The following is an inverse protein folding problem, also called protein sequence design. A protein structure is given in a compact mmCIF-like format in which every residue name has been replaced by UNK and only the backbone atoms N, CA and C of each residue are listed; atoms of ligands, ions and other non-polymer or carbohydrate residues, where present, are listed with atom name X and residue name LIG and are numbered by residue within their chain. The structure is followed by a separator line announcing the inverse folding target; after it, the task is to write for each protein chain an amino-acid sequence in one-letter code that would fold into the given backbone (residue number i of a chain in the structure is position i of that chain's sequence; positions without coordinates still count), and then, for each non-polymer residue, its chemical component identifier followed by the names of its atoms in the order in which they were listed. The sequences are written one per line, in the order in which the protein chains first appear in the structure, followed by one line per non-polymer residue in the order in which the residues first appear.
data_IF_337429955199
#
_entry.id   IF_337429955199
#
_cell.length_a   1.000
_cell.length_b   1.000
_cell.length_c   1.000
_cell.angle_alpha   90.00
_cell.angle_beta   90.00
_cell.angle_gamma   90.00
#
_symmetry.space_group_name_H-M   'P 1'
#
loop_
_entity.id
_entity.type
_entity.pdbx_description
1 polymer ?
#
# COMPACT_ATOMS: atom_id res chain seq x y z
N UNK A 1 27.90 -19.27 0.99
CA UNK A 1 26.13 -20.37 0.75
C UNK A 1 25.27 -19.15 -0.07
N UNK A 2 25.15 -19.74 -0.99
CA UNK A 2 24.27 -19.09 -2.07
C UNK A 2 23.26 -19.07 -1.42
N UNK A 3 22.82 -17.79 -1.61
CA UNK A 3 21.08 -17.59 -1.08
C UNK A 3 20.07 -18.35 -1.58
N UNK A 4 18.91 -18.99 -0.96
CA UNK A 4 18.46 -20.08 -1.76
C UNK A 4 17.06 -18.76 -1.94
N UNK A 5 16.85 -18.29 -0.76
CA UNK A 5 15.11 -17.05 -0.42
C UNK A 5 15.52 -16.03 -1.23
N UNK A 6 14.25 -15.60 -2.01
CA UNK A 6 14.25 -14.42 -3.01
C UNK A 6 13.44 -13.72 -2.72
N UNK A 7 13.39 -12.59 -3.17
CA UNK A 7 11.54 -11.68 -3.80
C UNK A 7 11.94 -11.02 -4.18
N UNK A 8 10.99 -10.82 -5.23
CA UNK A 8 11.23 -10.22 -6.54
C UNK A 8 10.43 -8.94 -6.74
N UNK A 9 11.29 -7.77 -6.81
CA UNK A 9 10.83 -6.43 -6.98
C UNK A 9 10.74 -5.66 -8.45
N UNK A 10 9.76 -4.36 -8.27
CA UNK A 10 9.79 -3.87 -9.37
C UNK A 10 10.01 -2.37 -9.03
N UNK A 11 10.81 -2.29 -7.32
CA UNK A 11 11.29 -1.29 -7.09
C UNK A 11 12.77 -0.95 -6.95
N UNK A 12 13.24 -0.19 -6.24
CA UNK A 12 14.33 0.06 -5.97
C UNK A 12 15.28 -0.72 -4.79
N UNK A 13 16.42 -0.85 -5.07
CA UNK A 13 17.00 -1.81 -4.12
C UNK A 13 16.94 -1.34 -2.03
N UNK A 14 16.64 0.24 -1.82
CA UNK A 14 16.95 0.64 -1.09
C UNK A 14 14.93 0.57 -0.04
N UNK A 15 14.07 0.66 -0.97
CA UNK A 15 13.07 0.24 -0.98
C UNK A 15 12.50 -1.68 -0.18
N UNK A 16 13.69 -2.36 -0.94
CA UNK A 16 13.66 -3.93 -0.51
C UNK A 16 14.36 -4.33 0.83
N UNK A 17 15.19 -3.48 1.05
CA UNK A 17 16.09 -3.99 2.29
C UNK A 17 15.57 -3.84 3.50
N UNK A 18 14.71 -2.92 4.07
CA UNK A 18 13.99 -3.07 5.46
C UNK A 18 13.07 -4.04 5.27
N UNK A 19 12.13 -4.33 3.93
CA UNK A 19 11.23 -5.76 3.92
C UNK A 19 12.22 -6.94 4.36
N UNK A 20 13.28 -7.09 3.53
CA UNK A 20 14.52 -8.39 3.46
C UNK A 20 14.69 -8.18 4.74
N UNK A 21 15.26 -7.09 5.48
CA UNK A 21 15.74 -7.18 6.91
C UNK A 21 14.56 -8.15 7.84
N UNK A 22 13.49 -7.56 7.52
CA UNK A 22 12.28 -8.13 7.92
C UNK A 22 11.70 -9.83 8.13
N UNK A 23 12.33 -9.89 7.18
CA UNK A 23 12.26 -11.26 6.58
C UNK A 23 13.15 -12.04 7.51
N UNK A 24 14.32 -12.01 7.01
CA UNK A 24 15.47 -12.50 7.82
C UNK A 24 15.42 -12.63 8.99
N UNK A 25 14.78 -11.52 10.12
CA UNK A 25 14.60 -11.83 11.06
C UNK A 25 13.74 -12.51 11.90
N UNK A 26 12.32 -12.58 11.39
CA UNK A 26 11.88 -13.49 11.31
C UNK A 26 11.59 -14.94 10.99
N UNK A 27 12.33 -15.73 9.54
CA UNK A 27 12.82 -16.43 9.45
C UNK A 27 13.85 -17.11 9.50
N UNK A 28 14.73 -16.40 10.31
CA UNK A 28 16.45 -16.79 10.42
C UNK A 28 16.93 -17.58 9.28
N UNK A 29 16.88 -16.75 8.18
CA UNK A 29 17.17 -17.49 6.42
C UNK A 29 17.38 -16.16 5.93
N UNK A 30 18.51 -16.45 5.09
CA UNK A 30 19.29 -15.85 4.28
C UNK A 30 18.31 -15.49 3.04
N UNK A 31 17.89 -13.85 2.76
CA UNK A 31 17.02 -13.58 1.62
C UNK A 31 17.88 -12.74 1.18
N UNK A 32 17.49 -12.55 -0.56
CA UNK A 32 17.82 -11.26 -1.34
C UNK A 32 17.04 -11.19 -2.32
N UNK A 33 16.79 -9.68 -1.88
CA UNK A 33 16.06 -9.07 -3.15
C UNK A 33 16.74 -9.37 -5.06
N UNK A 34 15.78 -9.74 -5.74
CA UNK A 34 16.01 -9.42 -7.26
C UNK A 34 15.32 -8.33 -7.77
N UNK A 35 16.41 -6.86 -7.87
CA UNK A 35 15.50 -5.87 -8.51
C UNK A 35 15.24 -5.80 -9.63
N UNK A 36 14.26 -5.63 -10.51
CA UNK A 36 14.01 -5.33 -11.51
C UNK A 36 12.99 -3.99 -11.98
N UNK A 37 13.99 -2.93 -12.30
CA UNK A 37 13.14 -1.53 -12.55
C UNK A 37 12.52 -1.36 -14.09
N UNK A 38 11.15 -1.73 -13.66
CA UNK A 38 10.91 -1.75 -15.18
C UNK A 38 9.88 -0.36 -15.35
N UNK A 39 10.09 0.10 -14.47
CA UNK A 39 9.08 1.48 -14.59
C UNK A 39 9.47 2.78 -15.59
N UNK A 40 10.96 2.66 -15.86
CA UNK A 40 11.63 4.08 -16.39
C UNK A 40 11.20 3.72 -18.27
N UNK A 41 10.11 4.94 -18.42
CA UNK A 41 10.05 4.37 -19.86
C UNK A 41 8.26 4.54 -19.86
N UNK A 42 7.45 5.58 -19.09
CA UNK A 42 6.12 5.11 -19.45
C UNK A 42 5.72 6.70 -21.05
N UNK A 43 6.56 7.58 -21.19
CA UNK A 43 6.62 8.52 -21.99
C UNK A 43 6.09 8.05 -23.41
N UNK A 44 6.45 6.79 -23.97
CA UNK A 44 6.53 6.66 -25.52
C UNK A 44 5.89 4.98 -25.94
N UNK A 45 5.14 4.68 -26.77
CA UNK A 45 4.39 3.41 -27.17
C UNK A 45 5.40 2.40 -27.13
N UNK A 46 7.01 2.63 -27.52
CA UNK A 46 8.23 2.03 -27.25
C UNK A 46 8.48 1.04 -26.26
N UNK A 47 8.68 2.42 -25.26
CA UNK A 47 8.82 2.05 -23.69
C UNK A 47 7.78 1.27 -23.36
N UNK A 48 6.54 1.21 -23.54
CA UNK A 48 5.60 0.42 -23.08
C UNK A 48 6.08 -0.57 -23.26
N UNK A 49 5.83 -0.84 -24.69
CA UNK A 49 6.25 -2.35 -25.16
C UNK A 49 7.23 -3.26 -24.55
N UNK A 50 8.58 -2.11 -24.53
CA UNK A 50 10.02 -3.31 -23.67
C UNK A 50 9.12 -3.39 -22.39
N UNK A 51 8.69 -2.31 -21.46
CA UNK A 51 8.24 -2.40 -20.31
C UNK A 51 7.45 -3.62 -19.86
N UNK A 52 6.64 -4.29 -20.87
CA UNK A 52 5.72 -5.28 -20.70
C UNK A 52 6.45 -6.66 -20.98
N UNK A 53 7.26 -6.43 -22.37
CA UNK A 53 8.13 -7.80 -22.45
C UNK A 53 9.19 -7.97 -20.98
N UNK A 54 9.68 -6.81 -20.45
CA UNK A 54 10.57 -7.34 -19.12
C UNK A 54 9.66 -7.48 -18.04
N UNK A 55 7.77 -7.31 -17.78
CA UNK A 55 7.84 -8.15 -17.12
C UNK A 55 7.31 -9.55 -17.34
N UNK A 56 7.49 -10.23 -18.30
CA UNK A 56 7.31 -11.53 -18.69
C UNK A 56 8.52 -12.06 -18.83
N UNK A 57 9.74 -11.24 -18.89
CA UNK A 57 10.98 -12.03 -19.20
C UNK A 57 11.25 -12.17 -18.04
N UNK A 58 11.78 -11.39 -17.11
CA UNK A 58 11.90 -11.44 -15.66
C UNK A 58 11.80 -12.56 -15.02
N UNK A 59 10.10 -12.66 -14.38
CA UNK A 59 10.04 -14.02 -13.82
C UNK A 59 10.56 -15.07 -14.56
N UNK A 60 10.05 -15.29 -15.88
CA UNK A 60 10.82 -16.35 -16.89
C UNK A 60 12.01 -16.82 -16.16
N UNK A 61 13.20 -15.55 -16.37
CA UNK A 61 14.21 -16.03 -15.81
C UNK A 61 14.32 -16.67 -14.74
N UNK A 62 13.58 -16.04 -13.37
CA UNK A 62 14.04 -16.76 -12.07
C UNK A 62 12.84 -18.10 -12.45
N UNK A 63 12.22 -18.05 -13.34
CA UNK A 63 11.41 -19.87 -13.75
C UNK A 63 12.92 -21.14 -14.25
N UNK A 64 13.37 -20.53 -15.25
CA UNK A 64 14.80 -21.23 -15.42
C UNK A 64 15.74 -21.43 -14.76
N UNK A 65 15.98 -20.99 -13.55
CA UNK A 65 16.74 -20.74 -12.12
C UNK A 65 15.87 -21.61 -11.26
N UNK A 66 14.75 -21.51 -11.33
CA UNK A 66 13.86 -21.95 -9.78
C UNK A 66 14.57 -23.42 -9.13
N UNK A 67 15.39 -24.21 -9.48
CA UNK A 67 15.87 -25.44 -8.58
C UNK A 67 16.87 -24.68 -7.77
N UNK A 68 17.36 -23.08 -7.76
CA UNK A 68 18.14 -22.60 -7.46
C UNK A 68 17.58 -21.80 -5.71
N UNK A 69 16.38 -22.27 -6.23
CA UNK A 69 15.82 -21.47 -4.58
C UNK A 69 15.16 -22.08 -4.01
N UNK A 70 14.53 -21.91 -2.74
CA UNK A 70 13.82 -22.80 -1.88
C UNK A 70 12.48 -21.96 -1.39
N UNK A 71 12.88 -20.72 -1.43
CA UNK A 71 11.31 -19.75 -1.63
C UNK A 71 10.96 -18.47 -1.82
N UNK A 72 10.14 -18.55 -3.02
CA UNK A 72 9.66 -16.96 -4.01
C UNK A 72 8.66 -16.43 -3.34
N UNK A 73 9.16 -14.70 -3.01
CA UNK A 73 8.25 -13.95 -2.77
C UNK A 73 8.31 -13.25 -4.09
N UNK A 74 6.82 -13.09 -4.65
CA UNK A 74 6.19 -12.17 -5.78
C UNK A 74 6.21 -10.68 -5.07
N UNK A 75 7.24 -9.53 -4.54
CA UNK A 75 6.25 -8.24 -4.02
C UNK A 75 5.63 -7.76 -5.00
N UNK A 76 6.35 -7.51 -6.36
CA UNK A 76 5.25 -7.77 -7.04
C UNK A 76 4.26 -8.33 -7.68
N UNK A 77 3.04 -8.19 -7.93
CA UNK A 77 2.15 -9.55 -7.91
C UNK A 77 2.23 -10.01 -9.34
N UNK A 78 2.66 -9.43 -10.44
CA UNK A 78 2.53 -10.12 -11.52
C UNK A 78 3.74 -10.88 -12.28
N UNK A 79 4.83 -10.84 -11.17
CA UNK A 79 5.88 -11.56 -10.59
C UNK A 79 5.90 -12.84 -10.90
N UNK A 80 5.24 -12.90 -9.72
CA UNK A 80 4.83 -14.16 -8.55
C UNK A 80 3.53 -14.79 -9.48
N UNK A 81 2.73 -13.86 -10.17
CA UNK A 81 1.18 -14.85 -10.66
C UNK A 81 2.19 -15.24 -12.25
N UNK A 82 3.12 -15.10 -12.91
CA UNK A 82 3.65 -15.02 -14.17
C UNK A 82 4.80 -16.59 -14.10
N UNK A 83 5.74 -16.05 -12.68
CA UNK A 83 6.40 -17.45 -12.43
C UNK A 83 5.60 -18.52 -12.14
N UNK A 84 4.38 -18.69 -11.22
CA UNK A 84 3.65 -19.67 -11.39
C UNK A 84 2.83 -20.35 -12.58
N UNK A 85 2.57 -19.26 -13.44
CA UNK A 85 2.15 -19.29 -14.52
C UNK A 85 2.78 -20.23 -15.85
N UNK A 86 4.58 -20.38 -15.61
CA UNK A 86 5.37 -20.49 -16.31
C UNK A 86 6.09 -22.56 -15.94
N UNK A 87 5.83 -22.54 -14.33
CA UNK A 87 5.97 -24.04 -14.09
C UNK A 87 4.60 -24.42 -14.21
N UNK A 88 3.25 -23.98 -14.12
CA UNK A 88 1.68 -25.11 -14.50
C UNK A 88 2.15 -24.99 -16.05
N UNK A 89 2.54 -24.03 -16.91
CA UNK A 89 2.49 -24.44 -18.89
C UNK A 89 3.54 -25.10 -18.89
N UNK A 90 4.65 -25.65 -18.18
CA UNK A 90 5.71 -26.33 -18.51
C UNK A 90 5.30 -27.59 -18.09
N UNK A 91 4.44 -27.63 -17.02
CA UNK A 91 4.13 -28.58 -15.81
C UNK A 91 5.57 -29.55 -15.17
N UNK A 92 6.25 -28.76 -14.80
CA UNK A 92 7.23 -28.66 -13.65
C UNK A 92 6.70 -29.41 -12.28
N UNK A 93 8.04 -29.87 -11.75
CA UNK A 93 7.74 -30.70 -10.44
C UNK A 93 8.20 -29.47 -9.69
N UNK A 94 6.89 -29.24 -8.44
CA UNK A 94 6.86 -28.00 -7.95
C UNK A 94 8.37 -28.44 -6.70
N UNK A 95 9.14 -27.07 -6.61
CA UNK A 95 10.48 -27.37 -6.04
C UNK A 95 10.76 -26.04 -5.12
N UNK A 96 9.49 -24.65 -4.87
CA UNK A 96 9.44 -23.94 -4.47
C UNK A 96 8.22 -23.91 -3.63
N UNK A 97 8.53 -22.82 -2.30
CA UNK A 97 7.37 -22.00 -1.68
C UNK A 97 7.02 -20.85 -2.56
N UNK A 98 6.03 -20.41 -2.52
CA UNK A 98 5.53 -19.11 -3.62
C UNK A 98 4.55 -18.42 -2.73
N UNK A 99 4.90 -17.20 -2.09
CA UNK A 99 4.14 -16.20 -1.75
C UNK A 99 4.03 -15.03 -2.96
N UNK A 100 2.79 -14.81 -2.97
CA UNK A 100 2.29 -13.44 -3.71
C UNK A 100 1.80 -12.61 -2.77
N UNK A 101 2.67 -11.29 -2.78
CA UNK A 101 1.72 -10.18 -2.13
C UNK A 101 0.85 -9.16 -3.32
N UNK A 102 0.44 -8.37 -2.29
CA UNK A 102 -1.26 -7.40 -2.83
C UNK A 102 -1.67 -8.42 -3.71
N UNK A 103 -2.04 -9.53 -3.77
CA UNK A 103 -2.87 -10.25 -4.81
C UNK A 103 -4.07 -9.33 -4.94
N UNK A 104 -4.51 -8.95 -6.31
CA UNK A 104 -5.81 -8.29 -6.88
C UNK A 104 -6.36 -8.88 -7.81
N UNK A 105 -7.67 -8.74 -7.89
CA UNK A 105 -8.29 -9.41 -8.93
C UNK A 105 -9.93 -8.65 -9.00
N UNK A 106 -9.99 -7.98 -10.24
CA UNK A 106 -11.10 -7.45 -10.41
C UNK A 106 -11.37 -7.40 -12.00
N UNK A 107 -12.58 -8.29 -11.85
CA UNK A 107 -13.54 -8.57 -12.57
C UNK A 107 -13.70 -7.64 -13.87
N UNK A 108 -13.64 -8.07 -14.90
CA UNK A 108 -13.41 -7.32 -16.04
C UNK A 108 -14.79 -8.00 -16.83
N UNK A 109 -15.74 -7.35 -17.75
CA UNK A 109 -17.01 -7.53 -18.50
C UNK A 109 -16.48 -7.72 -19.69
N UNK A 110 -17.41 -8.65 -20.77
CA UNK A 110 -17.35 -9.19 -21.76
C UNK A 110 -16.17 -10.46 -22.54
N UNK A 111 -15.71 -10.54 -23.35
CA UNK A 111 -14.90 -11.40 -23.53
C UNK A 111 -13.59 -11.24 -23.39
N UNK A 112 -12.66 -10.26 -23.21
CA UNK A 112 -12.11 -10.17 -22.09
C UNK A 112 -11.69 -10.30 -20.84
N UNK A 113 -12.98 -10.00 -20.00
CA UNK A 113 -13.07 -10.14 -18.88
C UNK A 113 -13.32 -12.03 -18.61
N UNK A 114 -14.19 -12.69 -19.59
CA UNK A 114 -14.08 -14.68 -19.69
C UNK A 114 -12.38 -14.89 -19.63
N UNK A 115 -11.47 -14.23 -20.45
CA UNK A 115 -9.98 -14.56 -20.92
C UNK A 115 -9.69 -14.12 -19.50
N UNK A 116 -9.11 -13.05 -19.42
CA UNK A 116 -8.89 -12.67 -17.81
C UNK A 116 -9.46 -13.02 -16.38
N UNK A 117 -10.18 -13.78 -16.30
CA UNK A 117 -10.72 -14.66 -15.55
C UNK A 117 -9.90 -15.94 -15.35
N UNK A 118 -10.35 -16.48 -17.13
CA UNK A 118 -9.68 -17.73 -17.00
C UNK A 118 -8.08 -17.89 -17.07
N UNK A 119 -7.25 -17.46 -17.48
CA UNK A 119 -5.95 -16.84 -16.98
C UNK A 119 -5.55 -16.80 -15.39
N UNK A 120 -6.71 -15.86 -14.81
CA UNK A 120 -6.73 -16.11 -13.22
C UNK A 120 -6.44 -17.51 -12.53
N UNK A 121 -8.00 -17.78 -12.96
CA UNK A 121 -8.14 -19.04 -12.11
C UNK A 121 -7.26 -19.99 -12.69
N UNK A 122 -6.67 -20.35 -13.53
CA UNK A 122 -5.41 -20.97 -14.40
C UNK A 122 -4.30 -20.60 -13.11
N UNK A 123 -3.83 -19.97 -12.78
CA UNK A 123 -2.94 -19.15 -11.76
C UNK A 123 -3.07 -19.77 -10.57
N UNK A 124 -4.55 -19.45 -10.23
CA UNK A 124 -4.94 -19.65 -8.39
C UNK A 124 -5.49 -21.04 -8.42
N UNK A 125 -5.62 -21.72 -9.38
CA UNK A 125 -6.04 -23.31 -8.91
C UNK A 125 -4.97 -23.91 -9.15
N UNK A 126 -3.54 -23.17 -9.33
CA UNK A 126 -2.74 -24.05 -9.78
C UNK A 126 -1.93 -24.56 -8.04
N UNK A 127 -1.08 -25.45 -8.01
CA UNK A 127 -0.38 -26.09 -6.94
C UNK A 127 0.91 -25.16 -6.77
N UNK A 128 1.39 -24.54 -7.40
CA UNK A 128 2.57 -23.21 -7.70
C UNK A 128 2.76 -22.16 -6.63
N UNK A 129 1.96 -21.83 -6.16
CA UNK A 129 0.96 -20.92 -5.42
C UNK A 129 0.69 -21.59 -4.04
N UNK A 130 1.44 -20.98 -2.88
CA UNK A 130 0.54 -21.17 -1.58
C UNK A 130 0.15 -20.42 -0.99
N UNK A 131 0.57 -19.24 -1.09
CA UNK A 131 0.49 -18.08 -0.43
C UNK A 131 -0.31 -16.51 -1.28
N UNK A 132 -1.69 -16.34 -0.99
CA UNK A 132 -1.58 -14.93 -1.34
C UNK A 132 -2.22 -13.94 -0.81
N UNK A 133 -1.93 -13.45 -0.56
CA UNK A 133 -1.38 -11.86 0.83
C UNK A 133 -2.38 -11.06 -0.19
N UNK A 134 -3.69 -10.40 0.87
CA UNK A 134 -4.31 -9.39 0.21
C UNK A 134 -4.60 -8.59 0.81
N UNK A 135 -5.14 -7.34 0.24
CA UNK A 135 -5.37 -6.03 0.78
C UNK A 135 -6.37 -5.88 2.02
N UNK A 136 -7.47 -7.07 2.42
CA UNK A 136 -8.13 -6.88 3.85
C UNK A 136 -9.10 -8.34 3.32
N UNK A 137 -9.84 -8.62 5.07
CA UNK A 137 -10.13 -10.17 4.93
C UNK A 137 -11.34 -10.55 4.08
N UNK A 138 -12.27 -8.88 4.24
CA UNK A 138 -12.97 -9.14 3.01
C UNK A 138 -13.07 -9.30 1.55
N UNK A 139 -11.82 -8.73 1.51
CA UNK A 139 -11.26 -9.45 -0.20
C UNK A 139 -10.48 -11.18 -0.20
N UNK A 140 -10.29 -11.43 1.19
CA UNK A 140 -9.61 -13.08 1.08
C UNK A 140 -10.86 -13.78 1.05
N UNK A 141 -11.95 -13.81 1.43
CA UNK A 141 -13.14 -14.27 1.01
C UNK A 141 -13.91 -14.16 -0.13
N UNK A 142 -13.57 -13.06 -0.60
CA UNK A 142 -14.08 -12.92 -2.01
C UNK A 142 -13.18 -13.55 -2.95
N UNK A 143 -12.32 -13.50 -2.87
CA UNK A 143 -10.85 -14.75 -3.74
C UNK A 143 -11.48 -16.08 -3.44
N UNK A 144 -11.43 -16.22 -2.02
CA UNK A 144 -11.97 -18.07 -2.04
C UNK A 144 -12.99 -18.21 -2.40
N UNK A 145 -14.02 -17.70 -2.44
CA UNK A 145 -15.32 -17.71 -3.07
C UNK A 145 -15.36 -17.80 -4.35
N UNK A 146 -14.91 -16.78 -5.43
CA UNK A 146 -14.54 -16.47 -7.12
C UNK A 146 -14.16 -17.52 -7.19
N UNK A 147 -12.92 -17.89 -6.72
CA UNK A 147 -12.09 -18.43 -7.55
C UNK A 147 -12.20 -20.13 -6.44
N UNK A 148 -13.17 -20.96 -5.97
CA UNK A 148 -13.56 -21.84 -5.79
C UNK A 148 -12.10 -22.63 -5.05
N UNK A 149 -11.40 -22.09 -3.90
CA UNK A 149 -10.56 -22.38 -2.91
C UNK A 149 -10.41 -22.44 -1.99
N UNK A 150 -9.48 -22.78 -1.13
CA UNK A 150 -9.72 -23.07 0.08
C UNK A 150 -9.17 -21.51 1.25
N UNK A 151 -10.15 -20.57 1.87
CA UNK A 151 -9.65 -19.77 2.78
C UNK A 151 -8.26 -19.28 3.01
N UNK A 152 -7.55 -20.48 3.20
CA UNK A 152 -6.35 -19.95 4.22
C UNK A 152 -5.46 -20.05 2.89
N UNK A 153 -5.69 -20.44 2.09
CA UNK A 153 -4.64 -19.99 0.57
C UNK A 153 -4.61 -18.38 0.57
N UNK A 154 -5.56 -17.39 0.97
CA UNK A 154 -5.70 -16.22 1.06
C UNK A 154 -6.06 -15.73 2.39
N UNK A 155 -4.35 -14.25 2.65
CA UNK A 155 -4.08 -14.42 3.92
C UNK A 155 -4.76 -12.68 3.75
N UNK A 156 -4.42 -11.96 4.81
CA UNK A 156 -4.82 -10.52 4.78
C UNK A 156 -3.42 -10.28 5.78
N UNK A 157 -2.47 -9.38 5.38
CA UNK A 157 -1.22 -8.87 5.69
C UNK A 157 -1.73 -7.19 5.77
N UNK A 158 -1.34 -6.61 7.30
CA UNK A 158 -1.61 -5.26 7.25
C UNK A 158 -0.45 -4.59 5.98
N UNK A 159 -0.75 -3.31 5.24
CA UNK A 159 -0.16 -3.04 4.57
C UNK A 159 1.22 -2.21 4.87
N UNK A 160 2.20 -2.54 4.38
CA UNK A 160 3.71 -1.96 4.88
C UNK A 160 4.11 -0.98 4.14
N UNK A 161 4.74 0.11 4.15
CA UNK A 161 5.31 1.41 3.50
C UNK A 161 6.65 1.86 4.02
N UNK A 162 7.44 2.41 3.05
CA UNK A 162 8.61 3.13 3.26
C UNK A 162 8.89 4.18 4.60
N UNK A 163 9.76 4.32 5.22
CA UNK A 163 10.20 5.55 6.13
C UNK A 163 10.03 6.63 5.29
N UNK A 164 9.18 7.68 4.75
CA UNK A 164 9.47 8.97 3.45
C UNK A 164 10.24 9.46 4.65
N UNK A 165 10.24 9.78 5.84
CA UNK A 165 10.98 10.62 6.30
C UNK A 165 12.46 11.11 6.21
N UNK A 166 13.17 9.59 5.90
CA UNK A 166 14.56 9.48 5.38
C UNK A 166 14.83 10.34 3.68
N UNK A 167 13.28 10.47 2.79
CA UNK A 167 13.73 11.47 1.87
C UNK A 167 13.30 13.00 2.05
N UNK A 168 13.13 13.26 3.29
CA UNK A 168 13.22 14.72 3.39
C UNK A 168 13.88 15.30 4.31
N UNK A 169 14.32 16.33 4.64
CA UNK A 169 15.15 17.30 5.44
C UNK A 169 14.21 17.21 7.04
N UNK A 170 14.39 16.47 8.01
CA UNK A 170 13.90 16.28 8.77
C UNK A 170 14.78 17.47 10.17
N UNK A 171 16.01 18.09 9.50
CA UNK A 171 16.47 18.76 10.71
C UNK A 171 15.37 20.51 10.83
N UNK A 172 15.29 20.55 9.50
CA UNK A 172 14.28 21.71 9.84
C UNK A 172 12.83 21.35 10.35
N UNK A 173 12.84 22.22 11.28
CA UNK A 173 11.36 22.16 11.47
C UNK A 173 10.08 22.38 11.13
N UNK A 174 9.05 21.87 11.01
CA UNK A 174 7.95 21.68 9.90
C UNK A 174 6.99 23.27 10.31
N UNK A 175 6.38 23.64 9.40
CA UNK A 175 5.95 24.88 9.72
C UNK A 175 4.53 24.74 10.67
N UNK A 176 4.13 23.44 10.30
CA UNK A 176 2.21 23.18 11.36
C UNK A 176 1.48 24.13 10.89
N UNK A 177 1.52 24.83 9.57
CA UNK A 177 0.45 26.21 10.03
C UNK A 177 -0.70 25.74 9.12
N UNK A 178 -0.50 24.40 8.04
CA UNK A 178 -2.01 24.22 7.64
C UNK A 178 -2.78 22.88 7.98
N UNK A 179 -3.45 22.30 7.45
CA UNK A 179 -4.17 21.05 6.79
C UNK A 179 -4.08 20.55 5.68
N UNK A 180 -3.62 19.68 5.97
CA UNK A 180 -3.51 19.17 4.50
C UNK A 180 -4.40 17.85 4.13
N UNK A 181 -4.83 17.72 3.25
CA UNK A 181 -5.29 16.92 2.38
C UNK A 181 -4.71 16.15 1.24
N UNK A 182 -4.59 14.47 0.93
CA UNK A 182 -3.58 14.40 -0.35
C UNK A 182 -4.35 13.07 -1.01
N UNK A 183 -4.32 13.07 -2.01
CA UNK A 183 -4.56 11.70 -2.80
C UNK A 183 -5.79 12.48 -4.14
N UNK A 184 -6.17 12.04 -5.01
CA UNK A 184 -6.83 11.26 -6.23
C UNK A 184 -8.23 10.38 -6.00
N UNK A 185 -7.79 9.37 -5.53
CA UNK A 185 -8.86 8.17 -5.60
C UNK A 185 -9.52 8.52 -3.73
N UNK A 186 -10.93 8.46 -4.74
CA UNK A 186 -11.63 8.02 -3.64
C UNK A 186 -12.16 9.00 -2.42
N UNK A 187 -11.51 10.30 -2.94
CA UNK A 187 -11.80 11.46 -1.79
C UNK A 187 -13.01 12.51 -2.21
N UNK A 188 -13.75 12.90 -1.52
CA UNK A 188 -14.72 13.75 -1.09
C UNK A 188 -14.16 14.76 -1.15
N UNK A 189 -14.37 15.88 -2.36
CA UNK A 189 -13.66 17.21 -2.12
C UNK A 189 -14.73 18.46 -1.75
N UNK A 190 -16.02 17.71 -2.79
CA UNK A 190 -16.72 18.30 -2.34
C UNK A 190 -17.01 19.03 -0.61
N UNK A 191 -16.82 17.66 -0.08
CA UNK A 191 -17.49 17.64 1.59
C UNK A 191 -16.47 18.45 1.69
N UNK A 192 -15.18 17.97 1.88
CA UNK A 192 -13.88 18.81 2.42
C UNK A 192 -14.31 20.47 2.56
N UNK A 193 -14.28 20.77 0.99
CA UNK A 193 -14.58 22.93 0.73
C UNK A 193 -15.28 23.18 1.16
N UNK A 194 -16.43 22.34 1.41
CA UNK A 194 -17.91 22.66 2.22
C UNK A 194 -17.89 23.38 3.06
N UNK A 195 -17.00 22.20 3.71
CA UNK A 195 -16.67 22.32 5.34
C UNK A 195 -16.10 22.85 6.04
N UNK A 196 -14.57 23.03 5.34
CA UNK A 196 -13.87 23.67 5.54
C UNK A 196 -14.07 25.40 5.15
N UNK A 197 -15.04 25.60 4.16
CA UNK A 197 -15.02 27.25 3.77
C UNK A 197 -15.66 27.89 5.03
N UNK A 198 -16.25 26.82 5.90
CA UNK A 198 -16.70 28.02 7.24
C UNK A 198 -15.60 28.12 8.37
N UNK A 199 -14.92 28.12 8.15
CA UNK A 199 -13.41 27.58 8.87
C UNK A 199 -12.28 29.10 8.76
N UNK A 200 -10.93 29.45 9.21
CA UNK A 200 -10.40 30.22 8.91
C UNK A 200 -8.77 29.45 9.03
N UNK A 201 -9.14 27.88 9.02
CA UNK A 201 -7.83 26.97 9.03
C UNK A 201 -7.41 26.99 7.71
N UNK A 202 -6.21 27.47 7.40
CA UNK A 202 -5.65 27.37 6.39
C UNK A 202 -5.46 25.82 5.80
N UNK A 203 -6.08 25.26 4.63
CA UNK A 203 -6.17 23.93 3.49
C UNK A 203 -5.42 24.34 2.45
N UNK A 204 -4.57 23.01 2.32
CA UNK A 204 -3.35 22.72 1.22
C UNK A 204 -4.49 21.29 0.92
N UNK A 205 -4.86 21.74 -0.55
CA UNK A 205 -5.15 20.22 -1.25
C UNK A 205 -4.43 19.61 -2.24
N UNK A 206 -3.87 18.63 -2.23
CA UNK A 206 -2.85 18.27 -3.43
C UNK A 206 -3.49 16.88 -4.20
N UNK A 207 -3.80 17.31 -5.17
CA UNK A 207 -4.61 16.66 -6.21
C UNK A 207 -4.34 17.07 -7.79
N UNK A 208 -4.38 16.14 -8.33
CA UNK A 208 -4.02 16.21 -9.80
C UNK A 208 -5.16 16.18 -10.71
N UNK A 209 -5.76 15.64 -10.21
CA UNK A 209 -7.73 15.87 -10.85
C UNK A 209 -8.52 17.14 -10.64
N UNK A 210 -8.09 17.70 -9.79
CA UNK A 210 -9.12 18.55 -8.52
C UNK A 210 -8.62 20.06 -9.35
N UNK A 211 -10.34 20.63 -10.21
CA UNK A 211 -10.03 21.88 -11.15
C UNK A 211 -10.85 22.29 -10.66
N UNK A 212 -10.76 23.30 -9.86
CA UNK A 212 -11.99 24.29 -9.11
C UNK A 212 -11.83 25.68 -9.01
N UNK A 213 -12.66 26.39 -9.56
CA UNK A 213 -12.57 28.10 -10.32
C UNK A 213 -13.59 28.38 -8.25
N UNK A 214 -13.31 29.48 -8.18
CA UNK A 214 -14.09 30.23 -7.19
C UNK A 214 -13.54 29.28 -5.52
N UNK A 215 -12.28 28.51 -5.36
CA UNK A 215 -12.11 28.64 -3.92
C UNK A 215 -12.13 29.20 -2.74
N UNK A 216 -12.86 29.23 -1.61
CA UNK A 216 -12.40 29.71 -0.03
C UNK A 216 -11.07 30.39 -0.27
N UNK A 217 -10.91 31.33 0.53
CA UNK A 217 -9.66 32.13 0.66
C UNK A 217 -8.95 31.12 1.51
N UNK A 218 -9.07 30.23 2.58
CA UNK A 218 -8.48 29.48 3.17
C UNK A 218 -7.80 28.43 2.50
N UNK A 219 -8.85 27.73 1.37
CA UNK A 219 -8.33 26.66 0.70
C UNK A 219 -7.74 26.84 -0.73
N UNK A 220 -6.26 26.32 -0.84
CA UNK A 220 -5.39 26.02 -1.83
C UNK A 220 -5.20 24.98 -2.69
N UNK A 221 -5.45 24.87 -3.77
CA UNK A 221 -5.30 23.27 -4.45
C UNK A 221 -4.23 23.26 -5.38
N UNK A 222 -2.94 22.25 -5.01
CA UNK A 222 -2.22 22.43 -5.63
C UNK A 222 -2.20 20.72 -6.60
N UNK A 223 -2.13 20.93 -8.06
CA UNK A 223 -1.99 19.98 -9.42
C UNK A 223 -0.86 19.10 -9.67
N UNK A 224 0.21 20.25 -9.69
CA UNK A 224 1.70 20.02 -10.13
C UNK A 224 2.77 19.12 -9.17
N UNK A 225 1.88 18.78 -7.69
CA UNK A 225 2.69 17.82 -6.88
C UNK A 225 3.17 16.96 -6.85
N UNK A 226 4.31 16.08 -6.79
CA UNK A 226 5.07 14.76 -7.48
C UNK A 226 6.32 14.61 -6.51
N UNK A 227 5.95 12.75 -6.02
CA UNK A 227 7.37 12.60 -5.26
C UNK A 227 7.82 13.65 -4.11
N UNK A 228 8.57 13.38 -4.10
CA UNK A 228 9.58 14.23 -2.40
C UNK A 228 8.73 15.60 -2.38
N UNK A 229 7.80 16.06 -3.29
CA UNK A 229 7.35 17.30 -3.07
C UNK A 229 6.17 16.86 -2.31
N UNK A 230 5.44 15.99 -2.47
CA UNK A 230 4.61 15.64 -1.55
C UNK A 230 4.73 15.38 0.22
N UNK A 231 6.13 14.71 -0.05
CA UNK A 231 6.35 14.68 1.22
C UNK A 231 6.46 15.40 2.03
N UNK A 232 7.08 16.77 1.26
CA UNK A 232 7.49 17.90 2.22
C UNK A 232 5.99 18.80 2.64
N UNK A 233 4.86 18.70 1.48
CA UNK A 233 3.93 19.13 2.37
C UNK A 233 3.09 18.30 3.58
N UNK A 234 3.62 16.70 3.60
CA UNK A 234 3.07 16.04 4.67
C UNK A 234 4.24 16.38 6.07
N UNK A 235 4.96 16.66 5.78
CA UNK A 235 5.99 17.01 6.87
C UNK A 235 5.62 18.08 7.69
N UNK A 236 5.31 19.56 6.75
CA UNK A 236 5.26 20.98 6.91
C UNK A 236 3.23 21.19 7.74
N UNK A 237 2.52 19.90 7.12
CA UNK A 237 1.04 20.00 7.55
C UNK A 237 1.21 20.16 9.27
N UNK A 238 0.51 20.72 9.60
CA UNK A 238 -0.38 20.44 11.00
C UNK A 238 -0.91 18.88 11.17
N UNK A 239 -1.60 19.04 10.19
CA UNK A 239 -2.22 17.28 10.62
C UNK A 239 -2.82 17.42 8.81
N UNK A 240 -3.56 15.67 8.22
CA UNK A 240 -4.76 15.75 7.37
C UNK A 240 -5.49 15.12 7.77
N UNK A 241 -6.35 15.30 6.75
CA UNK A 241 -8.04 14.79 6.47
C UNK A 241 -8.27 14.39 5.32
N UNK A 242 -8.35 12.82 5.63
CA UNK A 242 -9.06 12.09 4.62
C UNK A 242 -10.24 11.98 4.32
N UNK A 243 -10.64 12.49 3.40
CA UNK A 243 -12.55 12.98 3.28
C UNK A 243 -12.92 11.62 2.54
N UNK A 244 -13.26 10.43 2.91
CA UNK A 244 -13.75 9.25 2.18
C UNK A 244 -15.17 9.52 1.15
N UNK A 245 -14.86 9.62 -0.12
CA UNK A 245 -15.86 9.32 -0.75
C UNK A 245 -17.18 7.90 -0.80
N UNK A 246 -16.52 6.77 -0.58
CA UNK A 246 -17.42 5.74 -0.96
C UNK A 246 -16.64 4.40 0.20
N UNK A 247 -17.12 4.67 1.35
CA UNK A 247 -16.46 3.88 2.35
C UNK A 247 -16.08 2.37 2.16
N UNK A 248 -17.09 1.58 1.07
CA UNK A 248 -16.88 0.02 0.14
C UNK A 248 -15.64 -0.34 -0.33
N UNK A 249 -14.67 1.19 -0.88
CA UNK A 249 -13.77 1.16 -1.43
C UNK A 249 -12.46 1.32 -0.51
N UNK A 250 -11.66 -0.07 -0.32
CA UNK A 250 -10.09 0.22 0.03
C UNK A 250 -8.98 1.29 -0.45
N UNK A 251 -8.86 2.55 -0.33
CA UNK A 251 -8.37 3.17 -1.10
C UNK A 251 -7.87 4.47 -0.18
N UNK A 252 -6.10 4.63 -0.37
CA UNK A 252 -5.56 5.64 0.36
C UNK A 252 -4.77 5.20 1.55
N UNK A 253 -4.50 3.89 1.71
CA UNK A 253 -3.88 3.12 2.42
C UNK A 253 -2.48 4.15 2.44
N UNK A 254 -1.89 4.28 1.78
CA UNK A 254 -0.30 4.79 1.38
C UNK A 254 -0.44 6.30 1.88
N UNK A 255 -1.14 6.63 1.60
CA UNK A 255 -1.29 8.21 1.84
C UNK A 255 -1.10 8.35 3.70
N UNK A 256 -2.64 7.47 4.09
CA UNK A 256 -2.62 7.30 5.21
C UNK A 256 -0.90 6.90 6.43
N UNK A 257 -0.14 5.82 5.83
CA UNK A 257 0.37 5.24 6.65
C UNK A 257 2.00 6.07 5.79
N UNK A 258 1.71 6.89 4.91
CA UNK A 258 2.54 8.12 4.56
C UNK A 258 2.74 9.29 5.34
N UNK A 259 1.62 9.68 6.06
CA UNK A 259 0.98 10.47 7.17
C UNK A 259 1.75 9.83 8.66
N UNK A 260 1.23 8.83 8.91
CA UNK A 260 1.85 8.32 10.25
C UNK A 260 3.32 8.22 10.22
N UNK A 261 3.94 7.91 9.40
CA UNK A 261 4.89 8.17 8.90
C UNK A 261 5.71 9.07 9.24
N UNK A 262 5.25 10.31 9.01
CA UNK A 262 5.89 11.87 9.43
C UNK A 262 5.25 12.25 10.90
N UNK A 263 4.50 11.46 11.99
CA UNK A 263 4.25 11.33 13.22
C UNK A 263 2.74 12.37 12.96
N UNK A 264 2.24 12.51 12.13
CA UNK A 264 0.88 13.33 11.34
C UNK A 264 -0.28 13.05 11.97
N UNK A 265 -0.47 13.52 12.92
CA UNK A 265 -2.53 13.32 13.52
C UNK A 265 -3.57 13.19 11.78
N UNK A 266 -4.31 12.34 11.98
CA UNK A 266 -4.93 11.99 11.24
C UNK A 266 -6.32 12.55 11.22
N UNK A 267 -7.04 13.09 10.89
CA UNK A 267 -8.56 13.04 10.67
C UNK A 267 -9.36 12.14 9.50
N UNK A 268 -10.69 11.32 9.62
CA UNK A 268 -10.68 10.30 8.40
C UNK A 268 -12.17 10.23 8.77
N UNK A 269 -12.83 10.06 7.56
CA UNK A 269 -14.49 10.61 7.36
C UNK A 269 -14.87 8.70 7.63
N UNK A 270 -16.22 8.83 8.08
CA UNK A 270 -16.79 7.29 7.95
C UNK A 270 -17.85 7.58 7.10
N UNK A 271 -18.80 6.30 6.89
CA UNK A 271 -18.15 5.07 6.96
C UNK A 271 -16.97 4.66 5.82
N UNK A 272 -15.84 3.83 6.20
CA UNK A 272 -14.97 3.79 5.87
C UNK A 272 -14.09 2.46 6.25
N UNK A 273 -13.61 1.39 4.92
CA UNK A 273 -12.83 0.07 5.63
C UNK A 273 -11.45 0.62 5.88
N UNK A 274 -10.63 1.69 5.06
CA UNK A 274 -9.64 2.45 5.72
C UNK A 274 -9.72 3.02 7.53
N UNK A 275 -10.83 3.77 7.57
CA UNK A 275 -10.77 4.16 8.91
C UNK A 275 -10.71 2.66 9.64
N UNK A 276 -11.67 1.74 9.91
CA UNK A 276 -11.84 0.53 10.46
C UNK A 276 -10.75 -0.34 10.71
N UNK A 277 -10.09 0.00 9.33
CA UNK A 277 -8.92 -1.25 9.34
C UNK A 277 -7.57 -0.54 10.31
N UNK A 278 -7.28 0.97 10.07
CA UNK A 278 -5.96 1.53 10.24
C UNK A 278 -5.98 2.88 11.37
N UNK A 279 -7.13 2.83 11.79
CA UNK A 279 -7.16 4.32 12.71
C UNK A 279 -8.21 3.68 13.72
N UNK A 280 -7.50 3.71 15.21
CA UNK A 280 -8.07 3.68 16.55
C UNK A 280 -8.75 5.31 16.92
N UNK A 281 -10.01 5.17 17.06
CA UNK A 281 -10.42 6.93 17.05
C UNK A 281 -10.27 7.53 18.71
N UNK A 282 -9.38 8.58 18.60
CA UNK A 282 -8.78 9.09 19.51
C UNK A 282 -7.45 8.64 19.84
N UNK A 283 -7.08 7.72 19.42
CA UNK A 283 -5.87 7.31 19.74
C UNK A 283 -4.44 7.20 18.53
N UNK A 284 -4.68 7.28 17.07
CA UNK A 284 -3.67 7.07 16.12
C UNK A 284 -4.73 8.23 15.12
N UNK A 285 -5.74 8.89 15.49
CA UNK A 285 -6.84 9.43 14.49
C UNK A 285 -7.92 9.99 14.99
N UNK A 286 -8.69 10.88 14.42
CA UNK A 286 -10.21 10.91 15.04
C UNK A 286 -10.99 10.38 13.61
N UNK A 287 -11.76 9.67 13.86
CA UNK A 287 -12.70 9.04 13.07
C UNK A 287 -14.37 10.40 13.40
N UNK A 288 -14.80 10.53 12.08
CA UNK A 288 -15.79 11.72 12.60
C UNK A 288 -16.69 11.14 11.29
N UNK A 289 -17.89 10.89 11.49
CA UNK A 289 -18.75 10.91 10.57
C UNK A 289 -19.02 12.18 9.22
N UNK A 290 -19.35 11.76 7.85
CA UNK A 290 -19.24 12.89 7.18
C UNK A 290 -20.22 13.87 7.63
N UNK A 291 -20.41 14.52 8.23
CA UNK A 291 -21.18 15.47 8.97
C UNK A 291 -19.97 16.79 9.65
N UNK A 292 -20.80 17.95 8.66
CA UNK A 292 -19.86 19.14 8.67
C UNK A 292 -19.52 19.53 10.22
N UNK A 293 -19.98 19.72 10.67
CA UNK A 293 -19.77 20.03 12.27
C UNK A 293 -19.35 18.86 13.14
N UNK A 294 -19.09 17.72 13.07
CA UNK A 294 -18.43 16.60 13.36
C UNK A 294 -16.97 17.27 12.82
N UNK A 295 -16.81 17.32 11.47
CA UNK A 295 -15.57 17.59 10.69
C UNK A 295 -14.76 19.20 11.44
N UNK A 296 -15.58 20.02 11.96
CA UNK A 296 -14.96 21.28 12.08
C UNK A 296 -14.67 20.80 13.65
N UNK A 297 -15.57 20.32 14.32
CA UNK A 297 -15.30 20.06 15.81
C UNK A 297 -13.60 19.50 16.22
N UNK A 298 -13.70 18.28 15.14
CA UNK A 298 -12.44 17.39 15.45
C UNK A 298 -11.49 18.12 14.54
N UNK A 299 -11.12 19.38 13.71
CA UNK A 299 -10.30 19.94 13.53
C UNK A 299 -10.00 21.11 14.92
N UNK A 300 -11.27 21.40 15.01
CA UNK A 300 -10.92 22.40 16.18
C UNK A 300 -10.44 21.72 17.50
N UNK A 301 -10.26 20.58 17.91
CA UNK A 301 -10.08 19.99 18.66
C UNK A 301 -8.37 19.86 18.68
N UNK A 302 -7.51 19.41 16.94
CA UNK A 302 -6.30 18.60 17.15
C UNK A 302 -5.64 20.28 16.80
N UNK A 303 -6.34 21.06 16.50
CA UNK A 303 -5.90 22.56 16.12
C UNK A 303 -5.27 23.21 17.97
N UNK A 304 -6.33 23.02 18.52
CA UNK A 304 -5.98 24.10 20.05
C UNK A 304 -5.30 22.89 21.06
N UNK A 305 -6.02 21.78 21.08
CA UNK A 305 -5.35 20.81 22.06
C UNK A 305 -4.14 20.35 21.70
N UNK A 306 -3.06 20.94 22.50
CA UNK A 306 -1.93 20.18 22.14
C UNK A 306 -1.09 18.97 23.02
N UNK A 307 -1.88 18.94 23.97
CA UNK A 307 -2.07 17.34 24.45
C UNK A 307 -2.90 15.96 23.69
N UNK A 308 -3.76 16.61 23.15
CA UNK A 308 -3.96 15.43 22.19
C UNK A 308 -3.27 15.38 20.71
N UNK A 309 -2.89 16.34 20.47
CA UNK A 309 -2.34 16.37 18.83
C UNK A 309 -1.21 15.89 19.28
N UNK A 310 -0.13 15.81 20.32
CA UNK A 310 1.10 14.96 20.71
C UNK A 310 0.79 13.96 20.98
N UNK A 311 -0.02 13.10 21.94
CA UNK A 311 -0.60 12.28 21.64
C UNK A 311 -0.74 11.21 20.72
N UNK A 312 -1.99 12.02 19.67
CA UNK A 312 -2.05 11.23 18.79
C UNK A 312 -1.36 11.22 17.83
N UNK A 313 0.16 11.85 17.45
CA UNK A 313 1.03 12.37 16.84
C UNK A 313 1.96 11.13 16.93
N UNK A 314 2.20 10.78 18.57
CA UNK A 314 3.29 10.21 19.14
C UNK A 314 3.35 8.53 18.32
N UNK A 315 1.42 8.33 18.63
CA UNK A 315 0.65 7.08 18.48
C UNK A 315 0.48 6.39 16.69
N UNK A 316 0.73 7.41 15.98
CA UNK A 316 0.44 7.32 14.86
C UNK A 316 2.18 6.44 14.24
N UNK A 317 3.08 7.43 14.66
CA UNK A 317 4.39 6.89 14.50
C UNK A 317 4.71 5.51 15.01
N UNK A 318 4.39 5.34 16.25
CA UNK A 318 4.05 4.16 16.46
C UNK A 318 3.67 2.76 15.98
N UNK A 319 2.99 3.43 15.59
CA UNK A 319 1.70 2.21 14.85
C UNK A 319 2.03 2.15 13.61
N UNK A 320 2.84 3.20 13.12
CA UNK A 320 3.65 2.53 11.80
C UNK A 320 4.73 2.02 12.02
N UNK A 321 5.71 2.65 12.67
CA UNK A 321 7.04 1.56 13.10
C UNK A 321 6.51 -0.07 13.47
N UNK A 322 5.70 -0.08 14.57
CA UNK A 322 5.07 -1.73 14.78
C UNK A 322 5.12 -2.38 13.81
N UNK A 323 3.55 -1.57 13.03
CA UNK A 323 2.85 -2.65 12.21
C UNK A 323 2.92 -2.08 10.59
N UNK A 324 3.65 -0.83 10.10
CA UNK A 324 3.38 -0.79 9.07
C UNK A 324 4.47 -0.31 8.48
N UNK A 325 5.47 -0.61 8.82
CA UNK A 325 7.08 -0.40 7.86
C UNK A 325 7.02 -0.97 7.73
N UNK A 326 8.07 -1.12 6.35
CA UNK A 326 8.32 -2.64 5.38
C UNK A 326 9.28 -3.34 6.36
N UNK A 327 10.11 -3.12 7.63
CA UNK A 327 10.73 -3.90 8.26
C UNK A 327 9.36 -4.90 9.50
N UNK A 328 8.72 -4.72 9.43
CA UNK A 328 7.46 -4.98 9.96
C UNK A 328 6.60 -5.92 9.00
N UNK A 329 6.31 -5.32 8.16
CA UNK A 329 5.71 -6.16 7.31
C UNK A 329 6.81 -7.50 6.39
N UNK A 330 7.64 -7.43 6.87
CA UNK A 330 8.77 -8.62 6.19
C UNK A 330 8.84 -9.39 7.29
N UNK A 331 8.69 -8.74 8.68
CA UNK A 331 8.15 -10.17 9.61
C UNK A 331 7.27 -10.57 9.36
N UNK A 332 5.92 -10.09 9.03
CA UNK A 332 4.33 -10.50 8.99
C UNK A 332 4.46 -11.60 7.52
N UNK A 333 5.18 -11.46 6.64
CA UNK A 333 5.33 -12.32 5.52
C UNK A 333 6.22 -13.38 6.26
N UNK A 334 7.14 -13.01 6.86
CA UNK A 334 8.05 -14.51 7.01
C UNK A 334 7.64 -15.06 8.35
N UNK A 335 6.51 -14.57 9.14
CA UNK A 335 5.48 -15.52 10.30
C UNK A 335 4.39 -16.44 9.40
N UNK A 336 3.90 -15.85 8.40
CA UNK A 336 3.15 -16.15 7.79
C UNK A 336 3.62 -17.66 7.21
N UNK A 337 4.70 -17.55 6.25
CA UNK A 337 5.56 -18.54 5.65
C UNK A 337 5.93 -20.00 7.00
N UNK A 338 5.93 -19.35 8.28
CA UNK A 338 6.38 -20.13 9.28
C UNK A 338 5.03 -20.81 9.45
N UNK A 339 3.98 -19.69 9.46
CA UNK A 339 2.54 -20.76 10.41
C UNK A 339 1.92 -21.72 9.35
N UNK A 340 1.91 -20.92 8.29
CA UNK A 340 1.27 -22.26 7.09
C UNK A 340 2.45 -23.48 7.16
N UNK A 341 3.86 -23.60 7.85
CA UNK A 341 4.61 -24.45 7.23
C UNK A 341 5.05 -24.87 5.91
N UNK A 342 4.94 -23.94 4.91
CA UNK A 342 5.20 -23.91 3.88
C UNK A 342 6.63 -23.23 3.74
N UNK A 343 7.51 -22.65 4.68
CA UNK A 343 8.84 -21.84 4.59
C UNK A 343 9.91 -23.64 3.81
N UNK A 344 10.83 -23.59 3.28
CA UNK A 344 11.88 -24.22 3.44
C UNK A 344 12.48 -23.92 4.00
N UNK A 345 13.59 -24.81 4.81
CA UNK A 345 14.76 -24.52 5.43
C UNK A 345 15.92 -25.00 4.81
#
# INVERSE_FOLDING_TARGET
MKTRNIAMFDSNKEEAEDFIKGLEQSTGLPWKALVYTANKGRKNKLGNAVRYFKYFAFPFTVFLHRKEYDNVIGWQEFYGLLYAFYCRLFHVKKVNTLLIKNFIYKPKKGIVGKIYFRFMNYIVKSKYVDVFVCSSQTFCDYCAKVFDEPSDRFVFLPFGVNDFTKRVDMTRPASNDYILSLGRSNRDWDFLINSMSETEYPVRVVCDELHKDNLPKNIKVYNDVWGNESFEFIKNCKFMIIPIMDGKIASGETVLLQTMSFSKPIIITKPSCLADDYVTDGETGLIVAKDKDELISAVNRLWNDSELYDRVAHNCRKQYEEKHSLLSYGKYVGNTLISKGCLKK
#
